data_IF_683214345742
#
_entry.id   IF_683214345742
#
_cell.length_a   1.000
_cell.length_b   1.000
_cell.length_c   1.000
_cell.angle_alpha   90.00
_cell.angle_beta   90.00
_cell.angle_gamma   90.00
#
_symmetry.space_group_name_H-M   'P 1'
#
loop_
_entity.id
_entity.type
_entity.pdbx_description
1 polymer ?
#
# COMPACT_ATOMS: atom_id res chain seq x y z
N UNK A 1 -14.77 -5.88 25.61
CA UNK A 1 -15.29 -5.64 24.67
C UNK A 1 -13.90 -5.75 23.42
N UNK A 2 -14.47 -6.49 22.08
CA UNK A 2 -13.30 -7.01 21.71
C UNK A 2 -13.19 -6.02 21.09
N UNK A 3 -12.13 -5.04 20.80
CA UNK A 3 -11.30 -3.99 20.21
C UNK A 3 -11.35 -4.50 19.09
N UNK A 4 -11.85 -3.52 18.03
CA UNK A 4 -11.79 -3.97 16.75
C UNK A 4 -10.23 -4.13 16.10
N UNK A 5 -9.62 -5.51 15.86
CA UNK A 5 -8.21 -5.60 15.29
C UNK A 5 -8.18 -4.82 13.70
N UNK A 6 -6.92 -4.11 13.39
CA UNK A 6 -6.80 -4.00 12.19
C UNK A 6 -6.89 -5.38 11.45
N UNK A 7 -7.05 -4.63 9.94
CA UNK A 7 -7.33 -5.65 8.47
C UNK A 7 -5.78 -6.01 8.27
N UNK A 8 -5.31 -4.62 8.08
CA UNK A 8 -4.09 -4.83 7.00
C UNK A 8 -2.96 -4.00 7.64
N UNK A 9 -1.77 -3.88 7.47
CA UNK A 9 -0.60 -3.24 7.22
C UNK A 9 -0.06 -2.79 6.38
N UNK A 10 0.67 -2.04 6.04
CA UNK A 10 1.39 -1.34 5.23
C UNK A 10 3.11 -0.83 5.70
N UNK A 11 4.25 -0.98 4.82
CA UNK A 11 5.26 -0.99 5.29
C UNK A 11 5.96 -1.08 3.46
N UNK A 12 7.42 0.11 4.05
CA UNK A 12 8.42 0.36 2.66
C UNK A 12 8.43 -1.29 2.92
N UNK A 13 8.62 -1.91 1.37
CA UNK A 13 9.36 -3.29 0.92
C UNK A 13 10.67 -3.01 0.76
N UNK A 14 10.87 -2.29 -0.59
CA UNK A 14 12.60 -2.40 -1.03
C UNK A 14 12.38 -1.01 -2.14
N UNK A 15 13.78 -0.37 -2.32
CA UNK A 15 14.21 0.23 -3.63
C UNK A 15 14.14 -0.23 -4.97
N UNK A 16 14.02 0.39 -5.57
CA UNK A 16 13.98 -0.44 -6.92
C UNK A 16 14.95 0.69 -7.86
N UNK A 17 14.85 1.42 -7.50
CA UNK A 17 15.81 3.10 -8.22
C UNK A 17 16.32 3.54 -7.18
N UNK A 18 17.44 4.45 -7.49
CA UNK A 18 17.67 6.22 -6.13
C UNK A 18 16.65 6.30 -5.81
N UNK A 19 16.66 6.70 -4.69
CA UNK A 19 15.50 7.69 -3.93
C UNK A 19 15.82 9.35 -4.58
N UNK A 20 14.89 9.81 -5.23
CA UNK A 20 14.77 11.24 -5.66
C UNK A 20 14.55 11.91 -4.45
N UNK A 21 14.84 13.30 -4.69
CA UNK A 21 15.03 14.32 -4.09
C UNK A 21 13.58 14.54 -3.23
N UNK A 22 13.51 14.39 -2.37
CA UNK A 22 12.11 14.56 -1.40
C UNK A 22 12.12 15.36 -0.72
N UNK A 23 10.32 15.86 -0.85
CA UNK A 23 10.48 16.89 0.40
C UNK A 23 10.72 16.90 1.71
N UNK A 24 10.96 17.48 2.59
CA UNK A 24 10.61 17.15 4.03
C UNK A 24 10.01 16.21 4.54
N UNK A 25 8.36 17.02 3.98
CA UNK A 25 7.25 16.30 4.34
C UNK A 25 7.32 14.87 3.78
N UNK A 26 7.45 14.77 2.44
CA UNK A 26 7.62 12.98 1.90
C UNK A 26 8.85 12.13 2.65
N UNK A 27 10.09 12.96 2.83
CA UNK A 27 11.15 11.90 4.04
C UNK A 27 10.10 11.42 5.27
N UNK A 28 9.65 12.57 5.75
CA UNK A 28 9.28 11.79 7.02
C UNK A 28 8.09 10.78 6.64
N UNK A 29 7.21 10.94 6.02
CA UNK A 29 6.30 9.90 5.37
C UNK A 29 7.49 9.03 5.29
N UNK A 30 7.87 8.76 4.84
CA UNK A 30 9.10 7.57 4.09
C UNK A 30 9.51 7.04 5.57
N UNK A 31 9.88 7.71 6.26
CA UNK A 31 10.52 7.38 7.61
C UNK A 31 9.43 6.64 8.66
N UNK A 32 8.27 7.14 8.57
CA UNK A 32 6.95 6.67 8.82
C UNK A 32 6.85 5.13 8.47
N UNK A 33 6.51 4.82 7.15
CA UNK A 33 6.48 3.85 6.30
C UNK A 33 7.35 2.59 6.19
N UNK A 34 8.71 3.43 6.82
CA UNK A 34 10.02 2.24 6.89
C UNK A 34 9.25 1.54 8.60
N UNK A 35 8.21 2.13 9.10
CA UNK A 35 7.65 1.12 10.35
C UNK A 35 6.69 0.43 9.61
N UNK A 36 5.76 -0.67 10.48
CA UNK A 36 4.56 -0.85 10.15
C UNK A 36 3.36 -0.07 10.32
N UNK A 37 2.41 0.25 9.26
CA UNK A 37 1.37 0.71 9.55
C UNK A 37 0.36 -0.13 9.75
N UNK A 38 -0.80 0.38 10.49
CA UNK A 38 -1.56 -0.50 10.53
C UNK A 38 -3.35 0.24 9.88
N UNK A 39 -4.36 -0.72 9.50
CA UNK A 39 -5.29 -0.09 9.06
C UNK A 39 -6.62 -0.84 9.24
N UNK A 40 -7.64 -0.36 10.13
CA UNK A 40 -9.05 -1.04 10.28
C UNK A 40 -9.71 -1.67 9.17
N UNK A 41 -9.82 -1.09 7.72
CA UNK A 41 -10.27 -1.86 6.66
C UNK A 41 -9.52 -1.50 5.44
N UNK A 42 -10.12 -1.95 4.53
CA UNK A 42 -9.35 -1.62 2.82
C UNK A 42 -9.88 -0.13 2.40
N UNK A 43 -10.88 0.39 3.08
CA UNK A 43 -11.01 1.82 2.53
C UNK A 43 -9.99 2.76 2.74
N UNK A 44 -9.75 2.47 4.72
CA UNK A 44 -8.65 3.74 5.23
C UNK A 44 -7.29 2.87 4.00
N UNK A 45 -6.83 1.93 3.74
CA UNK A 45 -5.62 2.01 3.14
C UNK A 45 -6.18 2.81 1.59
N UNK A 46 -6.87 2.19 1.19
CA UNK A 46 -7.17 3.43 0.06
C UNK A 46 -6.90 4.61 0.48
N UNK A 47 -7.67 5.27 1.04
CA UNK A 47 -7.85 6.62 1.30
C UNK A 47 -6.26 7.50 1.58
N UNK A 48 -5.58 6.79 2.26
CA UNK A 48 -4.26 6.75 2.66
C UNK A 48 -3.53 6.68 1.08
N UNK A 49 -3.72 5.58 0.51
CA UNK A 49 -2.73 5.41 -0.47
C UNK A 49 -3.36 6.47 -1.96
N UNK A 50 -4.20 6.80 -1.80
CA UNK A 50 -4.84 7.85 -2.68
C UNK A 50 -4.81 9.18 -2.39
N UNK A 51 -4.36 9.28 -1.21
CA UNK A 51 -3.88 11.10 -0.36
C UNK A 51 -2.78 11.72 -1.66
N UNK A 52 -2.86 13.01 -1.50
CA UNK A 52 -1.89 13.70 -1.79
C UNK A 52 -0.39 14.05 -1.57
N UNK A 53 -0.57 13.52 0.07
CA UNK A 53 0.85 13.48 0.77
C UNK A 53 1.46 12.12 0.35
N UNK A 54 0.71 10.98 -0.61
CA UNK A 54 1.08 9.99 -0.65
C UNK A 54 1.65 9.64 -2.53
N UNK A 55 0.39 10.68 -2.81
CA UNK A 55 0.68 10.72 -4.22
C UNK A 55 2.20 11.73 -4.80
N UNK A 56 2.82 12.76 -3.37
CA UNK A 56 3.63 13.16 -3.72
C UNK A 56 5.17 12.47 -3.33
N UNK A 57 4.79 11.57 -2.33
CA UNK A 57 6.03 10.83 -1.78
C UNK A 57 6.29 10.11 -3.08
N UNK A 58 5.39 9.21 -4.10
CA UNK A 58 5.34 8.70 -4.68
C UNK A 58 4.78 7.68 -6.25
N UNK A 59 3.87 9.05 -6.36
CA UNK A 59 3.29 9.07 -7.62
C UNK A 59 4.28 10.05 -8.98
N UNK A 60 5.20 10.86 -8.27
CA UNK A 60 5.68 11.68 -9.52
C UNK A 60 6.93 11.00 -9.86
N UNK A 61 6.77 11.04 -11.11
CA UNK A 61 8.16 10.58 -11.39
C UNK A 61 8.67 9.11 -12.09
N UNK A 62 9.53 8.33 -12.16
CA UNK A 62 9.94 6.98 -12.33
C UNK A 62 9.85 6.39 -11.51
N UNK A 63 9.32 5.22 -10.95
CA UNK A 63 9.01 4.25 -9.95
C UNK A 63 10.18 4.02 -9.55
N UNK A 64 10.14 4.28 -8.02
CA UNK A 64 11.65 4.15 -7.25
C UNK A 64 11.47 3.09 -5.97
N UNK A 65 10.08 2.86 -5.48
CA UNK A 65 10.02 2.52 -3.67
C UNK A 65 8.74 1.44 -4.27
N UNK A 66 9.20 0.16 -3.75
CA UNK A 66 8.13 -0.65 -3.30
C UNK A 66 7.38 -0.95 -2.08
N UNK A 67 6.01 -0.37 -2.02
CA UNK A 67 5.55 -0.99 -0.76
C UNK A 67 4.83 -2.49 -0.62
N UNK A 68 4.89 -2.78 0.53
CA UNK A 68 4.35 -4.33 1.06
C UNK A 68 2.83 -4.16 1.85
N UNK A 69 1.85 -4.33 1.16
CA UNK A 69 0.34 -4.43 2.00
C UNK A 69 0.91 -5.92 2.54
N UNK A 70 -0.13 -6.00 3.94
CA UNK A 70 -0.15 -8.10 4.29
C UNK A 70 -1.21 -7.71 5.29
N UNK A 71 -1.67 -8.99 5.33
CA UNK A 71 -3.10 -8.80 6.22
C UNK A 71 -2.22 -8.89 7.66
N UNK A 72 -2.68 -7.98 8.63
CA UNK A 72 -2.57 -8.23 9.68
C UNK A 72 -2.16 -9.09 10.93
N UNK A 73 -3.53 -10.40 10.72
CA UNK A 73 -3.45 -11.14 11.37
C UNK A 73 -2.57 -12.48 11.15
N UNK A 74 -2.01 -12.04 10.14
CA UNK A 74 -1.32 -13.41 9.07
C UNK A 74 -0.03 -12.55 8.33
N UNK A 75 1.04 -11.92 8.99
CA UNK A 75 2.05 -11.40 7.82
C UNK A 75 2.93 -12.16 7.31
N UNK A 76 2.57 -13.18 6.68
CA UNK A 76 3.29 -14.41 5.63
C UNK A 76 2.31 -13.80 4.59
N UNK A 77 1.11 -13.47 4.60
CA UNK A 77 -0.11 -12.66 3.72
C UNK A 77 0.11 -11.51 2.96
N UNK A 78 1.28 -11.16 1.99
CA UNK A 78 1.19 -10.00 1.71
C UNK A 78 0.82 -9.69 -0.08
N UNK A 79 0.90 -8.59 -0.24
CA UNK A 79 0.89 -8.18 -1.90
C UNK A 79 2.12 -7.00 -1.97
N UNK A 80 2.62 -6.98 -2.97
CA UNK A 80 3.37 -5.53 -3.27
C UNK A 80 2.28 -4.57 -4.39
N UNK A 81 2.57 -3.46 -3.52
CA UNK A 81 2.17 -1.97 -3.97
C UNK A 81 3.11 -1.07 -4.77
N UNK A 82 2.79 -0.81 -5.65
CA UNK A 82 3.48 0.02 -6.38
C UNK A 82 2.60 1.49 -7.14
N UNK A 83 3.38 2.32 -7.13
CA UNK A 83 2.71 3.73 -7.84
C UNK A 83 3.24 3.89 -8.89
N UNK A 84 2.67 4.16 -10.09
CA UNK A 84 2.93 3.91 -10.99
C UNK A 84 2.17 5.04 -12.40
N UNK A 85 2.57 6.52 -12.79
CA UNK A 85 1.36 6.98 -13.50
C UNK A 85 0.51 7.27 -13.27
N UNK A 86 0.22 7.52 -11.77
CA UNK A 86 -0.78 8.07 -11.55
C UNK A 86 -2.01 6.80 -11.38
N UNK A 87 -1.39 5.37 -11.27
CA UNK A 87 -2.03 4.08 -10.76
C UNK A 87 -1.54 3.27 -9.78
N UNK A 88 -2.07 2.99 -8.94
CA UNK A 88 -1.58 2.13 -7.96
C UNK A 88 -1.70 0.45 -8.60
N UNK A 89 -1.02 -0.18 -8.89
CA UNK A 89 -0.69 -1.39 -8.63
C UNK A 89 -0.16 -2.32 -8.26
N UNK A 90 -1.58 -3.29 -7.74
CA UNK A 90 -1.16 -4.37 -6.88
C UNK A 90 -0.95 -5.66 -7.45
N UNK A 91 0.22 -6.02 -6.70
CA UNK A 91 0.67 -7.45 -7.43
C UNK A 91 0.63 -8.40 -6.08
N UNK A 92 0.20 -9.67 -6.84
CA UNK A 92 -0.05 -10.79 -5.82
C UNK A 92 -0.35 -11.90 -7.10
N UNK A 93 -0.29 -13.19 -6.49
CA UNK A 93 -0.07 -14.50 -7.25
C UNK A 93 0.39 -14.70 -8.67
N UNK A 94 1.89 -13.82 -9.22
CA UNK A 94 2.09 -13.61 -10.36
C UNK A 94 1.17 -12.82 -11.16
N UNK A 95 0.26 -11.86 -10.58
CA UNK A 95 -1.07 -11.00 -11.45
C UNK A 95 -0.41 -9.80 -10.67
N UNK A 96 -0.93 -8.45 -12.07
CA UNK A 96 -0.68 -7.45 -11.52
C UNK A 96 -2.16 -6.80 -11.99
N UNK A 97 -2.69 -6.04 -11.17
CA UNK A 97 -4.47 -5.36 -10.59
C UNK A 97 -3.64 -3.75 -10.42
N UNK A 98 -3.75 -3.05 -11.87
CA UNK A 98 -4.31 -1.73 -11.71
C UNK A 98 -5.28 -1.35 -10.89
N UNK A 99 -5.30 0.15 -10.50
CA UNK A 99 -6.67 0.74 -10.22
C UNK A 99 -6.10 2.11 -9.92
N UNK A 100 -6.58 3.08 -10.99
CA UNK A 100 -7.28 4.23 -10.86
C UNK A 100 -7.51 5.45 -10.04
N UNK A 101 -8.41 4.44 -9.37
CA UNK A 101 -9.23 5.28 -7.96
C UNK A 101 -9.13 4.61 -7.09
N UNK A 102 -9.51 4.88 -5.62
CA UNK A 102 -9.76 4.75 -4.68
C UNK A 102 -10.59 3.30 -4.23
N UNK A 103 -12.07 3.19 -5.66
CA UNK A 103 -13.08 1.88 -5.03
C UNK A 103 -12.50 0.80 -5.83
N UNK A 104 -11.85 1.32 -6.83
CA UNK A 104 -11.41 0.28 -7.76
C UNK A 104 -10.43 -0.64 -6.82
N UNK A 105 -9.07 0.27 -5.94
CA UNK A 105 -8.46 -0.63 -5.29
C UNK A 105 -9.05 -0.87 -3.85
N UNK A 106 -9.88 -0.10 -3.25
CA UNK A 106 -10.61 -0.94 -2.46
C UNK A 106 -11.04 -2.29 -2.89
N UNK A 107 -11.96 -2.19 -3.69
CA UNK A 107 -12.60 -3.63 -4.40
C UNK A 107 -11.06 -4.85 -4.30
N UNK A 108 -10.50 -4.17 -4.98
CA UNK A 108 -9.00 -5.47 -5.31
C UNK A 108 -8.73 -5.76 -4.29
N UNK A 109 -8.03 -4.75 -3.12
CA UNK A 109 -7.49 -5.49 -1.77
C UNK A 109 -7.97 -5.83 -0.91
N UNK A 110 -9.58 -6.02 -0.92
CA UNK A 110 -10.37 -6.71 -0.34
C UNK A 110 -10.47 -8.10 -0.57
N UNK A 111 -11.04 -7.98 -1.77
CA UNK A 111 -10.96 -9.00 -2.76
C UNK A 111 -10.02 -10.25 -2.54
N UNK A 112 -8.56 -10.00 -2.49
CA UNK A 112 -7.65 -10.64 -1.91
C UNK A 112 -7.36 -10.91 -0.88
N UNK A 113 -7.73 -9.95 0.13
CA UNK A 113 -7.55 -10.21 2.17
C UNK A 113 -8.66 -11.24 2.03
N UNK A 114 -9.54 -11.47 1.69
CA UNK A 114 -11.18 -12.49 1.64
C UNK A 114 -10.42 -13.69 1.10
N UNK A 115 -9.75 -13.63 -0.20
CA UNK A 115 -9.58 -14.85 -0.75
C UNK A 115 -8.00 -15.38 -0.09
N UNK A 116 -7.31 -14.71 0.88
CA UNK A 116 -6.29 -15.18 1.77
C UNK A 116 -6.68 -15.89 3.05
N UNK A 117 -8.09 -15.22 3.08
CA UNK A 117 -8.53 -15.63 4.88
C UNK A 117 -9.43 -16.53 4.54
N UNK A 118 -9.96 -16.82 3.72
CA UNK A 118 -10.95 -18.33 3.47
C UNK A 118 -10.42 -19.69 3.48
N UNK A 119 -8.53 -19.56 3.41
CA UNK A 119 -8.09 -20.60 2.93
C UNK A 119 -7.28 -21.60 4.41
#
# INVERSE_FOLDING_TARGET
MEEAKPLLTLTKSRLIEPTPSLSSQSQSLLETLNGLCSFYCSADLASFLFSDMFSELAGQGPTWIVFEAGVYLDHTKTVEIILKDSEILTIYSDQVFPSSNQDDFTQIIQHWHDDVMEI
#
